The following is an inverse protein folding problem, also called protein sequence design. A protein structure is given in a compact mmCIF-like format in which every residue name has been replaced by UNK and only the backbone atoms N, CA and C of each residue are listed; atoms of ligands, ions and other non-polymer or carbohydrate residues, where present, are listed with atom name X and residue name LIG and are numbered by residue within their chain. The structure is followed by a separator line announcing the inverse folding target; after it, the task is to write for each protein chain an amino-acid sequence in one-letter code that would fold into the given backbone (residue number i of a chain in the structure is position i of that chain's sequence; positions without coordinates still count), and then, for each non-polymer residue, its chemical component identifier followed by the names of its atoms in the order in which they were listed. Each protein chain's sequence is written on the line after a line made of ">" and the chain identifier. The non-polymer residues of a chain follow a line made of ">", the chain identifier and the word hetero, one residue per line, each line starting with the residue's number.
data_IF_239058159127
#
_entry.id   IF_239058159127
#
_cell.length_a   1.000
_cell.length_b   1.000
_cell.length_c   1.000
_cell.angle_alpha   90.00
_cell.angle_beta   90.00
_cell.angle_gamma   90.00
#
_symmetry.space_group_name_H-M   'P 1'
#
loop_
_entity.id
_entity.type
_entity.pdbx_description
1 polymer ?
#
# COMPACT_ATOMS: atom_id res chain seq x y z
N UNK A 1 3.78 5.48 -15.20
CA UNK A 1 4.86 4.13 -14.38
C UNK A 1 3.82 3.33 -14.51
N UNK A 2 2.80 3.01 -14.39
CA UNK A 2 1.86 1.94 -14.04
C UNK A 2 1.84 1.20 -15.89
N UNK A 3 1.25 2.07 -16.60
CA UNK A 3 0.83 1.72 -18.21
C UNK A 3 2.86 1.30 -18.62
N UNK A 4 3.52 1.96 -18.55
CA UNK A 4 5.12 1.19 -18.89
C UNK A 4 5.26 -0.23 -18.29
N UNK A 5 5.05 -0.36 -16.83
CA UNK A 5 5.39 -1.58 -16.12
C UNK A 5 4.71 -3.01 -17.23
N UNK A 6 3.39 -2.58 -17.32
CA UNK A 6 2.49 -3.40 -18.25
C UNK A 6 3.18 -3.45 -19.29
N UNK A 7 3.80 -2.42 -20.23
CA UNK A 7 3.84 -2.88 -21.39
C UNK A 7 5.53 -3.55 -21.20
N UNK A 8 6.11 -3.16 -20.26
CA UNK A 8 7.67 -4.31 -19.97
C UNK A 8 7.21 -5.40 -19.97
N UNK A 9 5.92 -5.84 -18.93
CA UNK A 9 5.36 -7.44 -18.66
C UNK A 9 4.65 -7.79 -19.84
N UNK A 10 4.62 -7.26 -21.03
CA UNK A 10 3.72 -7.96 -21.92
C UNK A 10 2.70 -7.93 -21.97
N UNK A 11 1.59 -6.82 -20.85
CA UNK A 11 0.03 -7.13 -20.41
C UNK A 11 -0.27 -6.54 -21.31
N UNK A 12 0.33 -5.17 -21.95
CA UNK A 12 -0.10 -4.20 -23.08
C UNK A 12 0.23 -4.25 -24.40
N UNK A 13 -0.06 -4.18 -25.44
CA UNK A 13 0.47 -4.24 -26.49
C UNK A 13 1.14 -2.50 -26.73
N UNK A 14 0.56 -1.49 -26.42
CA UNK A 14 0.78 0.30 -26.42
C UNK A 14 0.67 -0.08 -25.75
N UNK A 15 1.59 1.61 -25.49
CA UNK A 15 1.53 2.30 -24.11
C UNK A 15 0.36 3.30 -24.18
N UNK A 16 -0.48 3.36 -23.07
CA UNK A 16 -0.98 5.00 -23.16
C UNK A 16 -1.06 5.96 -22.65
N UNK A 17 -1.39 7.22 -23.19
CA UNK A 17 -1.15 8.48 -22.43
C UNK A 17 -1.68 8.49 -21.12
N UNK A 18 -1.69 9.58 -20.21
CA UNK A 18 -2.64 9.71 -19.10
C UNK A 18 -3.66 10.52 -19.78
N UNK A 19 -3.63 11.16 -20.57
CA UNK A 19 -4.84 11.72 -21.29
C UNK A 19 -6.23 11.04 -21.53
N UNK A 20 -4.97 9.68 -22.97
CA UNK A 20 -6.17 8.49 -22.85
C UNK A 20 -6.96 7.88 -22.05
N UNK A 21 -6.38 7.86 -20.89
CA UNK A 21 -6.27 6.96 -20.15
C UNK A 21 -7.57 7.38 -19.20
N UNK A 22 -7.65 8.93 -19.04
CA UNK A 22 -8.72 9.71 -18.37
C UNK A 22 -9.53 9.52 -19.25
N UNK A 23 -9.69 9.96 -20.25
CA UNK A 23 -10.93 10.15 -21.50
C UNK A 23 -11.31 8.67 -21.41
N UNK A 24 -10.88 7.66 -21.52
CA UNK A 24 -11.02 6.06 -21.42
C UNK A 24 -11.91 6.06 -19.85
N UNK A 25 -11.61 6.24 -18.74
CA UNK A 25 -12.07 6.27 -17.42
C UNK A 25 -13.46 7.10 -17.39
N UNK A 26 -13.26 8.16 -18.05
CA UNK A 26 -14.39 9.19 -17.94
C UNK A 26 -15.87 8.80 -18.86
N UNK A 27 -15.26 7.96 -19.70
CA UNK A 27 -16.90 7.41 -20.72
C UNK A 27 -16.78 6.76 -19.97
N UNK A 28 -16.04 5.69 -19.27
CA UNK A 28 -16.58 4.62 -18.76
C UNK A 28 -16.88 4.73 -17.15
N UNK A 29 -17.49 5.56 -16.81
CA UNK A 29 -17.12 6.02 -15.40
C UNK A 29 -17.63 5.41 -14.67
N UNK A 30 -18.98 5.40 -14.41
CA UNK A 30 -19.92 4.21 -13.81
C UNK A 30 -19.16 3.03 -13.52
N UNK A 31 -18.62 2.79 -14.79
CA UNK A 31 -18.41 1.10 -14.57
C UNK A 31 -17.17 0.99 -14.02
N UNK A 32 -16.14 1.97 -14.38
CA UNK A 32 -14.59 2.02 -13.58
C UNK A 32 -15.35 2.43 -12.25
N UNK A 33 -15.92 3.23 -11.62
CA UNK A 33 -15.80 3.53 -9.88
C UNK A 33 -16.58 2.45 -9.22
N UNK A 34 -17.50 1.56 -10.05
CA UNK A 34 -18.54 0.42 -9.46
C UNK A 34 -17.25 -0.89 -8.87
N UNK A 35 -16.13 -0.79 -10.42
CA UNK A 35 -14.81 -1.81 -10.29
C UNK A 35 -13.88 -1.04 -8.56
N UNK A 36 -14.01 -0.29 -8.94
CA UNK A 36 -13.18 0.33 -7.92
C UNK A 36 -13.61 0.34 -6.29
N UNK A 37 -14.76 0.60 -5.86
CA UNK A 37 -15.13 0.29 -4.61
C UNK A 37 -15.54 -1.09 -4.49
N UNK A 38 -15.84 -1.92 -5.25
CA UNK A 38 -16.07 -3.21 -5.47
C UNK A 38 -13.96 -3.76 -4.90
N UNK A 39 -13.55 -3.10 -5.05
CA UNK A 39 -11.71 -3.26 -4.51
C UNK A 39 -11.53 -2.83 -2.98
N UNK A 40 -11.66 -1.71 -2.95
CA UNK A 40 -11.66 -0.71 -1.77
C UNK A 40 -11.98 -0.77 -0.70
N UNK A 41 -13.16 -1.21 -1.09
CA UNK A 41 -14.39 -1.15 0.37
C UNK A 41 -14.04 -2.47 0.90
N UNK A 42 -13.88 -3.84 0.70
CA UNK A 42 -13.49 -5.42 1.30
C UNK A 42 -11.88 -4.74 1.30
N UNK A 43 -10.74 -3.93 1.08
CA UNK A 43 -9.45 -4.05 1.44
C UNK A 43 -9.33 -2.84 2.50
N UNK A 44 -10.44 -2.07 2.29
CA UNK A 44 -10.34 -1.53 4.02
C UNK A 44 -11.45 -2.14 5.04
N UNK A 45 -12.26 -2.92 4.73
CA UNK A 45 -12.66 -3.63 6.01
C UNK A 45 -11.87 -4.87 6.57
N UNK A 46 -11.24 -5.63 5.64
CA UNK A 46 -10.24 -6.43 5.66
C UNK A 46 -8.93 -5.80 6.81
N UNK A 47 -8.59 -4.74 6.65
CA UNK A 47 -7.49 -4.23 7.64
C UNK A 47 -7.52 -3.45 8.42
N UNK A 48 -9.57 -3.00 8.98
CA UNK A 48 -9.86 -3.18 9.53
C UNK A 48 -10.75 -3.80 10.46
N UNK A 49 -10.86 -4.76 10.33
CA UNK A 49 -10.93 -6.13 11.31
C UNK A 49 -9.62 -6.45 11.85
N UNK A 50 -8.65 -7.06 11.06
CA UNK A 50 -7.44 -7.18 11.31
C UNK A 50 -6.85 -6.72 12.72
N UNK A 51 -6.78 -4.40 12.20
CA UNK A 51 -6.42 -4.02 13.32
C UNK A 51 -7.42 -3.89 14.11
N UNK A 52 -8.50 -3.55 14.02
CA UNK A 52 -9.86 -3.51 14.89
C UNK A 52 -9.88 -1.65 14.69
N UNK A 53 -9.38 -0.85 14.05
CA UNK A 53 -9.17 0.68 14.17
C UNK A 53 -8.56 1.19 12.55
N UNK A 54 -9.21 1.66 12.00
CA UNK A 54 -8.31 2.13 10.50
C UNK A 54 -7.39 3.38 10.73
N UNK A 55 -7.85 4.07 11.95
CA UNK A 55 -5.99 5.48 11.99
C UNK A 55 -5.00 4.45 12.77
N UNK A 56 -5.28 3.23 13.12
CA UNK A 56 -4.15 2.67 13.27
C UNK A 56 -3.48 2.07 11.70
N UNK A 57 -4.32 1.65 11.13
CA UNK A 57 -3.67 1.46 9.97
C UNK A 57 -3.40 2.25 9.03
N UNK A 58 -4.24 3.66 8.42
CA UNK A 58 -3.45 4.82 8.09
C UNK A 58 -1.90 5.06 8.33
N UNK A 59 -2.03 5.22 10.50
CA UNK A 59 -0.31 5.25 10.60
C UNK A 59 0.71 4.28 10.34
N UNK A 60 0.10 2.89 10.28
CA UNK A 60 1.20 2.19 9.63
C UNK A 60 1.58 2.52 8.05
N UNK A 61 0.59 2.79 7.18
CA UNK A 61 0.73 2.68 5.71
C UNK A 61 1.50 4.17 5.66
N UNK A 62 1.19 4.74 6.69
CA UNK A 62 2.19 6.36 6.04
C UNK A 62 3.68 5.81 6.62
N UNK A 63 4.01 5.44 7.69
CA UNK A 63 5.36 4.24 8.04
C UNK A 63 5.92 3.63 7.02
N UNK A 64 5.09 2.34 6.39
CA UNK A 64 5.39 1.99 5.59
C UNK A 64 5.81 2.32 4.10
N UNK A 65 5.16 3.60 3.95
CA UNK A 65 4.82 4.49 2.47
C UNK A 65 6.40 5.60 2.52
N UNK A 66 6.36 5.84 3.25
CA UNK A 66 8.00 6.87 4.11
C UNK A 66 9.39 6.03 4.22
N UNK A 67 8.98 4.53 4.43
CA UNK A 67 9.72 3.60 4.16
C UNK A 67 10.50 3.43 3.04
N UNK A 68 9.16 3.14 2.39
CA UNK A 68 8.87 2.86 0.65
C UNK A 68 9.81 3.50 -0.10
N UNK A 69 9.06 4.99 -0.05
CA UNK A 69 9.95 5.81 -0.59
C UNK A 69 10.94 6.36 -1.62
N UNK A 70 11.98 5.79 -0.31
CA UNK A 70 13.38 5.77 -0.62
C UNK A 70 14.03 4.32 -1.12
N UNK A 71 12.64 3.69 -1.53
CA UNK A 71 13.06 2.25 -1.89
C UNK A 71 13.00 2.19 -3.43
N UNK A 72 11.31 2.73 -3.90
CA UNK A 72 10.38 2.43 -4.39
C UNK A 72 10.99 2.66 -5.78
N UNK A 73 12.02 3.57 -6.15
CA UNK A 73 12.94 3.64 -7.10
C UNK A 73 13.71 2.41 -7.58
N UNK A 74 13.89 1.71 -6.77
CA UNK A 74 15.23 0.35 -7.20
C UNK A 74 14.66 -1.00 -6.87
N UNK A 75 13.12 -0.79 -7.14
CA UNK A 75 12.39 -2.25 -6.96
C UNK A 75 11.88 -2.63 -8.53
N UNK A 76 13.02 -2.54 -9.27
CA UNK A 76 12.72 -3.18 -10.49
C UNK A 76 13.21 -4.50 -10.24
N UNK A 77 11.97 -5.18 -11.24
CA UNK A 77 12.36 -6.87 -11.27
C UNK A 77 11.96 -7.26 -10.08
N UNK A 78 10.31 -7.31 -9.49
CA UNK A 78 10.33 -8.34 -8.16
C UNK A 78 10.62 -9.71 -8.49
N UNK A 79 11.25 -10.01 -8.20
CA UNK A 79 11.45 -11.38 -8.03
C UNK A 79 11.18 -12.47 -6.70
N UNK A 80 10.02 -11.82 -6.29
CA UNK A 80 9.32 -12.13 -4.81
C UNK A 80 8.89 -11.95 -4.10
N UNK A 81 7.42 -11.55 -3.72
CA UNK A 81 7.17 -11.85 -3.14
C UNK A 81 7.46 -11.43 -1.98
N UNK A 82 6.36 -11.11 -0.63
CA UNK A 82 6.00 -10.23 0.28
C UNK A 82 7.61 -10.34 1.22
N UNK A 83 8.40 -11.63 1.40
CA UNK A 83 9.20 -11.91 2.25
C UNK A 83 10.79 -10.98 2.00
N UNK A 84 11.30 -10.95 0.57
CA UNK A 84 12.40 -9.89 0.29
C UNK A 84 11.91 -8.60 0.46
N UNK A 85 10.47 -8.54 0.42
CA UNK A 85 9.96 -7.13 0.43
C UNK A 85 10.47 -6.24 2.02
N UNK A 86 9.83 -7.31 2.58
CA UNK A 86 10.07 -7.17 4.61
C UNK A 86 11.80 -7.09 4.61
N UNK A 87 12.48 -8.13 3.81
CA UNK A 87 14.10 -8.15 4.47
C UNK A 87 14.69 -7.07 3.67
N UNK A 88 14.16 -6.27 2.26
CA UNK A 88 14.98 -5.43 2.03
C UNK A 88 14.65 -3.36 2.78
N UNK A 89 13.25 -3.61 3.37
CA UNK A 89 12.46 -2.59 4.39
C UNK A 89 13.85 -2.99 5.82
N UNK A 90 13.55 -3.73 6.12
CA UNK A 90 14.23 -3.73 7.58
C UNK A 90 16.04 -3.98 7.02
N UNK A 91 16.68 -4.49 6.60
CA UNK A 91 18.08 -4.21 6.38
C UNK A 91 18.72 -3.05 5.45
N UNK A 92 17.66 -2.11 5.14
CA UNK A 92 18.38 -0.26 4.83
C UNK A 92 17.89 0.06 6.51
N UNK A 93 18.97 0.67 6.68
CA UNK A 93 19.20 1.62 7.50
C UNK A 93 18.17 3.15 6.74
N UNK A 94 17.27 3.06 6.91
CA UNK A 94 16.33 4.25 6.28
C UNK A 94 15.70 4.97 7.78
N UNK A 95 15.51 6.57 7.11
CA UNK A 95 15.66 7.34 8.31
C UNK A 95 14.13 6.95 8.92
N UNK A 96 13.53 7.00 10.12
CA UNK A 96 12.05 6.47 9.78
C UNK A 96 11.59 7.84 10.16
N UNK A 97 10.20 8.11 10.71
CA UNK A 97 9.31 9.32 10.49
C UNK A 97 9.01 9.11 12.19
N UNK A 98 8.85 10.82 12.53
CA UNK A 98 8.27 11.07 14.16
C UNK A 98 6.50 11.24 14.17
N UNK A 99 6.62 11.34 15.09
CA UNK A 99 4.88 11.24 15.37
C UNK A 99 4.29 12.68 14.81
N UNK A 100 4.65 13.89 14.57
CA UNK A 100 4.62 15.11 13.98
C UNK A 100 4.00 15.04 12.94
N UNK A 101 5.06 14.39 11.58
CA UNK A 101 4.73 14.46 10.52
C UNK A 101 4.00 13.28 10.69
N UNK A 102 3.53 12.55 10.93
CA UNK A 102 2.74 11.69 11.17
C UNK A 102 1.01 11.93 11.19
N UNK A 103 1.33 13.27 12.33
CA UNK A 103 -0.18 13.76 12.84
C UNK A 103 -0.42 14.98 11.17
N UNK A 104 0.58 15.20 10.48
CA UNK A 104 0.57 16.35 9.71
C UNK A 104 0.16 15.93 8.41
N UNK A 105 0.70 14.52 8.03
CA UNK A 105 0.51 14.09 7.09
C UNK A 105 -0.79 13.02 6.54
N UNK A 106 -1.95 12.45 8.16
CA UNK A 106 -2.98 11.86 8.21
C UNK A 106 -3.79 13.00 8.96
N UNK A 107 -3.67 13.80 9.48
CA UNK A 107 -5.17 15.07 10.28
C UNK A 107 -5.06 14.18 11.15
N UNK A 108 -4.82 13.27 11.85
CA UNK A 108 -5.22 12.80 13.22
C UNK A 108 -4.27 13.26 14.29
N UNK A 109 -5.25 13.91 15.61
CA UNK A 109 -4.64 14.70 16.23
C UNK A 109 -3.19 13.55 16.77
N UNK A 110 -1.76 14.69 17.04
CA UNK A 110 -1.22 14.34 17.36
C UNK A 110 -0.87 12.91 19.02
N UNK A 111 -1.69 13.48 19.99
CA UNK A 111 -1.94 12.44 21.22
C UNK A 111 -2.35 11.74 20.84
N UNK A 112 -3.65 11.18 20.00
CA UNK A 112 -3.78 9.80 18.91
C UNK A 112 -2.96 9.52 18.14
N UNK A 113 -2.36 9.94 17.59
CA UNK A 113 -0.83 9.16 17.27
C UNK A 113 -0.34 8.31 18.09
N UNK A 114 0.43 9.34 19.25
CA UNK A 114 1.23 9.18 19.83
C UNK A 114 0.85 7.31 21.09
N UNK A 115 -0.33 7.52 20.92
CA UNK A 115 -1.07 6.37 22.01
C UNK A 115 -1.19 4.96 20.75
N UNK A 116 -1.34 5.04 19.73
CA UNK A 116 -1.60 4.04 18.58
C UNK A 116 -0.13 3.80 18.48
N UNK A 117 0.95 5.03 18.07
CA UNK A 117 2.21 4.15 17.96
C UNK A 117 2.33 3.36 19.13
N UNK A 118 2.15 3.41 20.52
CA UNK A 118 2.60 2.83 21.87
C UNK A 118 2.06 1.39 21.51
N UNK A 119 0.44 1.50 21.09
CA UNK A 119 0.04 0.04 20.42
C UNK A 119 0.94 -1.03 19.58
N UNK A 120 1.21 0.08 18.31
CA UNK A 120 1.96 -0.92 17.54
C UNK A 120 3.22 -1.11 17.85
N UNK A 121 4.07 -0.65 18.38
CA UNK A 121 5.06 -0.94 19.04
C UNK A 121 5.50 -2.07 20.00
N UNK A 122 4.12 -2.00 21.01
CA UNK A 122 3.68 -3.13 21.88
C UNK A 122 3.63 -4.67 20.95
N UNK A 123 2.96 -4.43 20.03
CA UNK A 123 2.44 -5.49 19.35
C UNK A 123 3.50 -5.80 18.09
N UNK A 124 4.31 -5.13 18.09
CA UNK A 124 5.94 -5.55 16.80
C UNK A 124 5.49 -5.12 15.75
N UNK A 125 4.71 -3.70 15.45
CA UNK A 125 4.80 -3.61 14.16
C UNK A 125 5.46 -2.92 13.68
N UNK A 126 6.76 -2.06 14.72
CA UNK A 126 7.05 -0.75 14.25
C UNK A 126 7.78 -0.79 15.70
N UNK A 127 9.31 -0.18 15.21
CA UNK A 127 10.22 -0.01 16.32
C UNK A 127 10.57 1.60 16.33
N UNK A 128 11.15 2.04 17.74
CA UNK A 128 11.83 3.04 17.45
C UNK A 128 13.30 2.87 17.26
N UNK A 129 14.24 4.18 16.82
CA UNK A 129 15.45 3.89 16.94
C UNK A 129 15.58 5.04 18.06
N UNK A 130 17.06 5.20 18.45
CA UNK A 130 17.22 6.22 19.21
C UNK A 130 17.20 7.64 19.05
N UNK A 131 16.82 8.12 18.35
CA UNK A 131 16.28 9.14 18.16
C UNK A 131 14.92 9.30 18.03
N UNK A 132 14.18 8.03 18.51
CA UNK A 132 12.60 8.21 18.26
C UNK A 132 12.01 8.34 17.24
N UNK A 133 12.78 8.45 16.07
CA UNK A 133 11.85 7.49 14.46
C UNK A 133 11.36 6.67 14.59
N UNK A 134 10.20 6.20 14.39
CA UNK A 134 9.31 4.87 14.35
C UNK A 134 9.74 4.85 12.83
N UNK A 135 10.47 3.31 12.68
CA UNK A 135 10.23 2.75 11.68
C UNK A 135 9.22 1.25 11.67
N UNK A 136 9.14 1.21 10.53
CA UNK A 136 8.28 -0.32 9.93
C UNK A 136 9.04 -1.54 10.58
N UNK A 137 8.80 -2.24 11.20
CA UNK A 137 9.85 -3.39 12.16
C UNK A 137 8.65 -4.61 12.62
N UNK A 138 7.98 -5.51 11.52
CA UNK A 138 6.92 -6.46 12.09
C UNK A 138 7.70 -7.62 12.45
N UNK A 139 7.41 -8.10 13.51
CA UNK A 139 7.64 -9.46 13.94
C UNK A 139 7.15 -10.48 12.61
N UNK A 140 8.08 -11.77 12.56
CA UNK A 140 7.60 -12.58 11.65
C UNK A 140 6.71 -13.28 11.82
N UNK A 141 5.57 -13.29 12.90
CA UNK A 141 4.16 -13.89 13.00
C UNK A 141 3.45 -12.72 12.47
N UNK A 142 3.56 -11.80 12.74
CA UNK A 142 2.20 -10.24 12.26
C UNK A 142 2.67 -10.48 10.90
N UNK A 143 3.50 -9.99 10.41
CA UNK A 143 4.58 -10.51 8.69
C UNK A 143 3.29 -11.50 7.97
N UNK A 144 3.33 -13.34 8.83
CA UNK A 144 2.70 -13.99 7.80
C UNK A 144 1.06 -13.68 8.31
N UNK A 145 0.47 -12.97 9.43
CA UNK A 145 -1.06 -13.10 9.16
C UNK A 145 -1.27 -11.42 8.55
N UNK A 146 -0.84 -10.96 8.42
CA UNK A 146 -0.45 -9.58 6.95
C UNK A 146 -0.31 -10.22 5.90
N UNK A 147 0.56 -11.10 5.46
CA UNK A 147 0.55 -11.60 4.01
C UNK A 147 -0.77 -12.38 3.80
N UNK A 148 -1.38 -13.20 4.71
CA UNK A 148 -2.76 -13.61 4.55
C UNK A 148 -3.91 -12.16 3.98
N UNK A 149 -3.79 -11.44 4.68
CA UNK A 149 -4.44 -10.15 4.02
C UNK A 149 -4.42 -9.99 2.49
N UNK A 150 -2.95 -9.38 2.60
CA UNK A 150 -1.93 -9.09 1.07
C UNK A 150 -2.48 -10.20 0.24
N UNK A 151 -2.57 -11.43 0.25
CA UNK A 151 -3.19 -12.31 -1.25
C UNK A 151 -4.22 -11.90 -1.45
N UNK A 152 -5.19 -11.84 -0.38
CA UNK A 152 -7.00 -11.48 -0.93
C UNK A 152 -6.96 -9.97 -1.14
N UNK A 153 -6.03 -9.01 -1.22
CA UNK A 153 -5.72 -7.87 -1.40
C UNK A 153 -5.30 -8.34 -2.82
N UNK A 154 -4.57 -8.89 -3.16
CA UNK A 154 -3.98 -9.42 -4.54
C UNK A 154 -5.04 -9.54 -5.54
N UNK A 155 -5.57 -10.86 -5.02
CA UNK A 155 -7.00 -11.57 -5.45
C UNK A 155 -7.72 -10.62 -6.24
N UNK A 156 -8.07 -9.34 -5.40
CA UNK A 156 -9.31 -8.54 -5.61
C UNK A 156 -8.60 -7.40 -6.16
N UNK A 157 -7.08 -7.23 -6.44
CA UNK A 157 -6.74 -5.87 -7.18
C UNK A 157 -6.46 -6.20 -8.78
N UNK A 158 -6.08 -7.96 -8.96
CA UNK A 158 -6.42 -8.39 -10.04
C UNK A 158 -7.63 -8.59 -10.88
N UNK A 159 -8.38 -8.78 -9.95
CA UNK A 159 -9.76 -8.89 -10.66
C UNK A 159 -10.23 -7.42 -11.00
N UNK A 160 -10.05 -6.30 -10.41
CA UNK A 160 -10.22 -4.94 -10.53
C UNK A 160 -9.57 -4.51 -11.60
N UNK A 161 -8.27 -5.01 -11.69
CA UNK A 161 -7.57 -4.59 -12.95
C UNK A 161 -8.35 -5.00 -14.15
N UNK A 162 -8.38 -6.84 -14.03
CA UNK A 162 -8.92 -7.22 -15.42
C UNK A 162 -10.20 -6.75 -15.88
N UNK A 163 -10.66 -6.59 -15.10
CA UNK A 163 -12.21 -5.91 -15.65
C UNK A 163 -12.57 -4.36 -15.99
N UNK A 164 -11.71 -3.61 -15.16
CA UNK A 164 -11.30 -2.43 -15.86
C UNK A 164 -10.36 -2.20 -17.41
N UNK A 165 -9.85 -3.08 -17.27
CA UNK A 165 -8.61 -3.12 -18.81
C UNK A 165 -9.99 -3.60 -19.96
N UNK A 166 -10.20 -4.83 -19.59
CA UNK A 166 -11.20 -5.41 -20.46
C UNK A 166 -12.23 -4.64 -20.96
N UNK A 167 -12.73 -3.66 -20.34
CA UNK A 167 -13.62 -2.82 -20.50
C UNK A 167 -13.56 -1.49 -21.45
N UNK A 168 -12.41 -1.16 -20.83
CA UNK A 168 -11.03 -0.03 -21.81
C UNK A 168 -10.79 -0.56 -23.08
N UNK A 169 -10.58 -1.87 -23.48
CA UNK A 169 -10.35 -2.35 -24.99
C UNK A 169 -11.32 -2.46 -25.28
N UNK A 170 -12.38 -2.87 -25.29
CA UNK A 170 -13.51 -3.37 -25.70
C UNK A 170 -14.66 -2.64 -26.45
N UNK A 171 -13.97 -0.82 -26.38
CA UNK A 171 -14.28 0.71 -27.41
C UNK A 171 -13.21 0.85 -27.64
#
# INVERSE_FOLDING_TARGET
>A
VFSQILKEEKVIKNEMSSNEINSLIKHNFSFCWYQFYKFLFPYCLRWKNYFGDMEIFTILATIILNNNSKIGRQLKGVDSYLDKWRDKIINKKIKGINAMSISEITGIPRPTVVRKIKKLTKNKFISLDKNKLINFDVSKQNFKDMSIIQDENLKSINVFIKRTYNQINLN
#
